data_IF_096347550467
#
_entry.id   IF_096347550467
#
_cell.length_a   1.000
_cell.length_b   1.000
_cell.length_c   1.000
_cell.angle_alpha   90.00
_cell.angle_beta   90.00
_cell.angle_gamma   90.00
#
_symmetry.space_group_name_H-M   'P 1'
#
loop_
_entity.id
_entity.type
_entity.pdbx_description
1 polymer ?
#
# COMPACT_ATOMS: atom_id res chain seq x y z
N UNK A 1 14.74 11.29 19.31
CA UNK A 1 15.43 10.03 19.52
C UNK A 1 16.38 9.59 19.65
N UNK A 2 16.16 8.68 20.71
CA UNK A 2 17.69 8.15 21.45
C UNK A 2 18.28 7.45 20.33
N UNK A 3 19.66 7.41 19.93
CA UNK A 3 20.67 6.44 19.16
C UNK A 3 19.81 4.83 19.72
N UNK A 4 19.97 4.37 20.82
CA UNK A 4 19.37 3.03 21.18
C UNK A 4 17.58 2.84 19.98
N UNK A 5 16.83 3.99 20.49
CA UNK A 5 15.81 3.70 19.79
C UNK A 5 15.66 3.82 18.35
N UNK A 6 16.42 4.41 18.18
CA UNK A 6 16.53 4.36 16.06
C UNK A 6 17.05 3.29 15.63
N UNK A 7 17.90 2.75 16.69
CA UNK A 7 18.57 1.65 16.06
C UNK A 7 17.29 -0.03 15.95
N UNK A 8 17.01 0.17 17.08
CA UNK A 8 15.80 -0.81 17.62
C UNK A 8 14.59 -1.00 16.53
N UNK A 9 14.37 0.21 16.29
CA UNK A 9 13.05 0.75 15.03
C UNK A 9 13.48 0.12 13.83
N UNK A 10 14.56 0.75 13.51
CA UNK A 10 15.10 0.91 11.86
C UNK A 10 15.51 -1.07 11.74
N UNK A 11 15.93 -1.97 12.96
CA UNK A 11 16.15 -3.18 13.02
C UNK A 11 14.26 -3.90 13.03
N UNK A 12 13.88 -3.82 13.48
CA UNK A 12 12.19 -4.17 13.50
C UNK A 12 11.53 -4.07 11.98
N UNK A 13 11.81 -3.54 12.07
CA UNK A 13 11.70 -2.68 10.04
C UNK A 13 12.26 -3.44 8.96
N UNK A 14 13.77 -3.61 9.52
CA UNK A 14 14.30 -4.52 8.56
C UNK A 14 13.96 -5.90 8.53
N UNK A 15 13.65 -6.54 10.02
CA UNK A 15 13.47 -7.89 10.00
C UNK A 15 11.60 -8.13 9.14
N UNK A 16 11.09 -6.99 9.36
CA UNK A 16 9.72 -7.16 8.68
C UNK A 16 9.82 -7.16 7.37
N UNK A 17 10.98 -5.95 6.80
CA UNK A 17 10.67 -5.79 5.21
C UNK A 17 11.08 -7.88 4.64
N UNK A 18 12.30 -7.92 5.02
CA UNK A 18 12.87 -9.41 4.90
C UNK A 18 12.13 -10.43 4.59
N UNK A 19 10.75 -10.70 5.78
CA UNK A 19 10.27 -11.93 5.91
C UNK A 19 9.29 -11.27 5.28
N UNK A 20 8.58 -10.34 4.88
CA UNK A 20 7.85 -9.83 3.37
C UNK A 20 7.84 -9.77 2.49
N UNK A 21 9.53 -10.04 2.01
CA UNK A 21 9.90 -9.98 0.91
C UNK A 21 10.33 -11.19 0.62
N UNK A 22 10.87 -12.14 1.45
CA UNK A 22 11.05 -13.72 1.51
C UNK A 22 9.76 -14.24 0.83
N UNK A 23 8.44 -13.95 1.84
CA UNK A 23 7.44 -14.50 1.44
C UNK A 23 6.78 -14.10 -0.04
N UNK A 24 6.67 -12.48 -0.14
CA UNK A 24 6.19 -12.31 -1.75
C UNK A 24 7.47 -12.97 -2.80
N UNK A 25 8.37 -13.44 -2.37
CA UNK A 25 9.39 -14.31 -3.62
C UNK A 25 8.84 -15.75 -3.65
N UNK A 26 8.68 -15.88 -2.58
CA UNK A 26 8.43 -17.41 -2.04
C UNK A 26 6.97 -17.68 -3.24
N UNK A 27 6.22 -16.83 -2.95
CA UNK A 27 4.44 -17.19 -3.57
C UNK A 27 4.35 -16.50 -5.17
N UNK A 28 5.62 -15.75 -5.41
CA UNK A 28 5.48 -15.53 -7.02
C UNK A 28 6.55 -16.77 -7.30
N UNK A 29 7.16 -17.44 -6.98
CA UNK A 29 7.98 -18.54 -7.31
C UNK A 29 6.93 -19.81 -7.40
N UNK A 30 6.32 -20.04 -6.61
CA UNK A 30 5.21 -21.00 -6.63
C UNK A 30 3.90 -20.83 -7.97
N UNK A 31 3.51 -18.98 -8.23
CA UNK A 31 2.74 -19.08 -9.19
C UNK A 31 3.73 -19.46 -10.44
N UNK A 32 4.82 -19.31 -10.67
CA UNK A 32 5.44 -19.12 -11.76
C UNK A 32 5.51 -20.91 -12.03
N UNK A 33 6.10 -21.58 -10.66
CA UNK A 33 6.69 -22.97 -11.60
C UNK A 33 5.26 -23.81 -11.15
N UNK A 34 4.00 -23.19 -10.81
CA UNK A 34 3.07 -24.15 -10.95
C UNK A 34 2.27 -23.87 -12.27
N UNK A 35 3.01 -23.21 -12.97
CA UNK A 35 2.19 -22.67 -14.33
C UNK A 35 0.60 -21.70 -14.55
N UNK A 36 0.51 -21.14 -12.87
CA UNK A 36 -0.68 -20.61 -13.12
C UNK A 36 -0.92 -19.36 -13.96
N UNK A 37 0.12 -18.72 -14.07
CA UNK A 37 0.68 -18.14 -14.99
C UNK A 37 0.58 -18.37 -16.51
N UNK A 38 0.46 -19.96 -17.17
CA UNK A 38 0.46 -20.80 -18.60
C UNK A 38 -1.03 -21.20 -18.81
N UNK A 39 -1.75 -22.14 -17.79
CA UNK A 39 -2.18 -23.45 -18.08
C UNK A 39 -3.45 -22.66 -17.82
N UNK A 40 -3.74 -21.66 -16.52
CA UNK A 40 -5.34 -21.30 -16.45
C UNK A 40 -5.97 -20.60 -16.72
N UNK A 41 -6.61 -20.09 -17.42
CA UNK A 41 -7.75 -18.98 -17.87
C UNK A 41 -8.37 -18.21 -16.98
N UNK A 42 -7.35 -18.25 -15.31
CA UNK A 42 -7.86 -17.41 -14.67
C UNK A 42 -7.78 -15.93 -14.94
N UNK A 43 -8.07 -14.65 -14.84
CA UNK A 43 -7.62 -13.51 -14.58
C UNK A 43 -7.12 -13.04 -13.48
N UNK A 44 -7.32 -13.74 -12.49
CA UNK A 44 -6.76 -13.42 -10.81
C UNK A 44 -5.08 -13.53 -10.68
N UNK A 45 -4.64 -14.47 -11.81
CA UNK A 45 -2.76 -14.78 -11.45
C UNK A 45 -2.42 -13.76 -11.70
N UNK A 46 -2.58 -13.21 -12.71
CA UNK A 46 -2.02 -12.14 -13.31
C UNK A 46 -1.98 -10.83 -12.33
N UNK A 47 -3.02 -10.52 -11.75
CA UNK A 47 -2.98 -9.54 -11.30
C UNK A 47 -2.57 -9.47 -9.58
N UNK A 48 -2.42 -10.82 -9.73
CA UNK A 48 -1.88 -11.20 -8.10
C UNK A 48 -0.30 -10.93 -8.18
N UNK A 49 -0.34 -11.77 -9.44
CA UNK A 49 1.57 -11.63 -9.58
C UNK A 49 2.01 -10.28 -9.38
N UNK A 50 1.37 -9.19 -10.36
CA UNK A 50 1.61 -7.96 -10.22
C UNK A 50 1.21 -7.03 -8.94
N UNK A 51 0.61 -7.61 -8.40
CA UNK A 51 0.87 -6.80 -6.74
C UNK A 51 1.80 -7.41 -6.12
N UNK A 52 2.19 -8.46 -6.16
CA UNK A 52 2.95 -9.31 -5.31
C UNK A 52 4.43 -8.74 -5.93
N UNK A 53 4.50 -8.17 -6.98
CA UNK A 53 5.42 -7.75 -7.86
C UNK A 53 5.81 -6.43 -7.01
N UNK A 54 5.02 -5.32 -6.68
CA UNK A 54 5.02 -4.18 -6.08
C UNK A 54 5.12 -3.89 -5.15
N UNK A 55 5.06 -4.73 -4.25
CA UNK A 55 5.02 -5.17 -2.89
C UNK A 55 6.29 -5.22 -2.52
N UNK A 56 7.02 -6.82 -3.22
CA UNK A 56 8.36 -6.88 -3.22
C UNK A 56 9.09 -5.28 -3.61
N UNK A 57 9.10 -4.54 -4.84
CA UNK A 57 9.80 -3.43 -4.80
C UNK A 57 9.78 -2.89 -3.95
N UNK A 58 8.93 -2.28 -3.30
CA UNK A 58 8.46 -1.65 -1.79
C UNK A 58 9.15 -1.99 -0.78
N UNK A 59 8.73 -2.76 -0.28
CA UNK A 59 9.83 -3.92 0.70
C UNK A 59 11.37 -3.65 0.40
N UNK A 60 11.67 -3.93 -0.87
CA UNK A 60 13.32 -3.62 -1.23
C UNK A 60 13.31 -2.13 -0.81
N UNK A 61 12.87 -0.95 -1.73
CA UNK A 61 13.14 0.13 -1.01
C UNK A 61 13.34 0.47 0.56
N UNK A 62 12.17 -0.42 0.94
CA UNK A 62 12.41 0.09 2.76
C UNK A 62 13.59 -0.64 3.20
N UNK A 63 14.19 -1.96 3.06
CA UNK A 63 14.82 -2.91 3.41
C UNK A 63 16.43 -2.03 2.84
N UNK A 64 16.34 -1.93 1.69
CA UNK A 64 17.76 -1.18 1.05
C UNK A 64 18.48 -0.07 1.16
N UNK A 65 17.15 0.84 2.06
CA UNK A 65 17.28 2.41 1.63
C UNK A 65 16.84 3.10 2.82
N UNK A 66 15.71 2.86 3.19
CA UNK A 66 15.34 3.22 4.76
C UNK A 66 15.57 2.67 5.72
N UNK A 67 15.75 1.68 5.68
CA UNK A 67 16.28 0.74 7.11
C UNK A 67 17.68 1.31 7.34
N UNK A 68 18.72 1.63 6.42
CA UNK A 68 20.34 2.12 6.66
C UNK A 68 20.13 3.26 6.94
N UNK A 69 19.50 4.12 6.56
CA UNK A 69 19.07 5.89 6.32
C UNK A 69 18.32 6.14 8.11
N UNK A 70 17.70 4.98 8.27
CA UNK A 70 17.36 5.31 9.50
C UNK A 70 18.02 4.82 10.94
N UNK A 71 18.83 3.83 10.50
CA UNK A 71 20.35 3.30 11.66
C UNK A 71 21.40 4.23 11.74
N UNK A 72 21.28 5.01 10.49
CA UNK A 72 22.35 5.99 10.36
C UNK A 72 22.05 7.31 10.88
N UNK A 73 20.79 7.47 11.00
CA UNK A 73 19.97 9.00 10.88
C UNK A 73 20.96 10.39 9.95
N UNK A 74 20.55 9.41 8.98
CA UNK A 74 21.11 10.69 8.01
C UNK A 74 21.07 10.00 6.34
N UNK A 75 20.80 10.88 5.77
CA UNK A 75 20.30 10.70 4.16
C UNK A 75 21.83 10.08 3.69
N UNK A 76 21.71 8.71 3.28
CA UNK A 76 22.71 7.73 2.91
C UNK A 76 23.22 8.76 1.45
N UNK A 77 22.33 8.93 0.39
CA UNK A 77 22.86 9.53 -0.81
C UNK A 77 22.09 10.83 -1.57
N UNK A 78 23.31 11.51 -0.97
CA UNK A 78 22.95 12.80 -1.30
C UNK A 78 21.71 13.03 -3.00
N UNK A 79 20.75 13.27 -2.91
CA UNK A 79 19.92 13.97 -4.30
C UNK A 79 19.38 12.68 -4.90
N UNK A 80 19.36 11.58 -3.83
CA UNK A 80 18.86 9.96 -4.46
C UNK A 80 17.29 10.10 -3.91
N UNK A 81 16.74 10.91 -2.61
CA UNK A 81 15.59 11.23 -1.92
C UNK A 81 14.50 11.43 -2.55
N UNK A 82 14.88 12.35 -3.32
CA UNK A 82 13.31 12.74 -4.41
C UNK A 82 13.13 11.59 -5.41
N UNK A 83 13.85 11.37 -6.30
CA UNK A 83 14.03 9.99 -6.76
C UNK A 83 13.20 9.23 -6.56
N UNK A 84 13.72 8.55 -5.10
CA UNK A 84 13.07 7.07 -4.84
C UNK A 84 12.42 7.40 -3.90
N UNK A 85 11.82 8.30 -3.43
CA UNK A 85 10.59 8.82 -2.96
C UNK A 85 9.38 8.79 -4.12
N UNK A 86 9.77 9.33 -5.42
CA UNK A 86 8.97 9.20 -6.76
C UNK A 86 8.80 7.74 -6.88
N UNK A 87 9.92 6.70 -6.95
CA UNK A 87 9.75 5.62 -7.26
C UNK A 87 8.83 4.53 -6.26
N UNK A 88 9.17 4.87 -5.24
CA UNK A 88 8.59 4.40 -3.97
C UNK A 88 7.07 4.91 -4.03
N UNK A 89 6.73 6.04 -4.42
CA UNK A 89 5.10 6.39 -5.32
C UNK A 89 4.44 5.66 -6.02
N UNK A 90 5.32 5.85 -7.18
CA UNK A 90 4.61 5.01 -8.21
C UNK A 90 4.45 3.24 -7.85
N UNK A 91 5.23 2.56 -6.80
CA UNK A 91 4.74 1.12 -6.53
C UNK A 91 3.88 1.12 -5.72
N UNK A 92 3.46 1.97 -4.88
CA UNK A 92 2.08 2.13 -3.97
C UNK A 92 1.56 2.66 -4.79
N UNK A 93 1.36 3.28 -5.61
CA UNK A 93 -0.05 3.68 -6.62
C UNK A 93 -0.86 2.21 -7.33
N UNK A 94 0.63 1.51 -7.99
CA UNK A 94 0.58 0.36 -8.55
C UNK A 94 0.30 -0.64 -7.77
N UNK A 95 0.40 -0.88 -6.45
CA UNK A 95 0.00 -1.73 -5.50
C UNK A 95 -1.69 -1.67 -4.96
N UNK A 96 -1.96 -0.46 -4.80
CA UNK A 96 -3.03 0.26 -4.29
C UNK A 96 -4.51 0.14 -5.61
N UNK A 97 -3.77 0.11 -6.89
CA UNK A 97 -4.73 0.05 -7.63
C UNK A 97 -4.90 -1.91 -7.83
N UNK A 98 -4.29 -2.53 -7.86
CA UNK A 98 -4.32 -3.62 -8.20
C UNK A 98 -5.12 -4.55 -7.18
N UNK A 99 -4.87 -4.12 -6.09
CA UNK A 99 -5.97 -4.72 -4.85
C UNK A 99 -7.55 -4.19 -5.62
N UNK A 100 -7.28 -2.73 -5.83
CA UNK A 100 -8.88 -2.34 -6.34
C UNK A 100 -9.60 -3.24 -7.33
N UNK A 101 -8.96 -3.23 -8.52
CA UNK A 101 -8.73 -4.10 -9.53
C UNK A 101 -9.41 -5.54 -8.75
N UNK A 102 -8.54 -5.90 -7.96
CA UNK A 102 -9.07 -6.86 -7.78
C UNK A 102 -10.15 -7.49 -6.96
N UNK A 103 -10.61 -6.92 -6.33
CA UNK A 103 -11.61 -7.01 -5.28
C UNK A 103 -12.97 -6.99 -6.46
N UNK A 104 -12.44 -5.85 -7.26
CA UNK A 104 -13.46 -6.14 -8.62
C UNK A 104 -13.56 -7.21 -9.62
N UNK A 105 -12.88 -7.86 -9.78
CA UNK A 105 -12.77 -8.89 -10.41
C UNK A 105 -13.18 -9.80 -9.88
N UNK A 106 -13.11 -10.16 -8.59
CA UNK A 106 -13.81 -11.67 -7.60
C UNK A 106 -15.12 -11.03 -7.43
N UNK A 107 -15.60 -9.68 -7.61
CA UNK A 107 -17.13 -9.59 -7.39
C UNK A 107 -17.70 -10.15 -8.34
N UNK A 108 -17.31 -9.58 -9.55
CA UNK A 108 -17.72 -9.71 -10.77
C UNK A 108 -17.89 -11.16 -11.29
N UNK A 109 -16.57 -12.10 -10.77
CA UNK A 109 -16.32 -13.59 -11.32
C UNK A 109 -17.33 -14.70 -10.02
N UNK A 110 -17.95 -13.67 -8.53
CA UNK A 110 -18.76 -14.68 -7.86
C UNK A 110 -20.00 -14.02 -7.86
N UNK A 111 -20.18 -12.77 -7.74
CA UNK A 111 -21.70 -12.46 -8.15
C UNK A 111 -22.21 -11.84 -9.53
N UNK A 112 -21.27 -12.59 -10.37
CA UNK A 112 -22.10 -11.55 -11.87
C UNK A 112 -21.05 -12.34 -12.83
N UNK A 113 -21.62 -13.55 -13.09
CA UNK A 113 -20.98 -14.95 -14.02
C UNK A 113 -20.65 -14.23 -15.01
N UNK A 114 -22.06 -13.45 -15.60
CA UNK A 114 -22.58 -13.48 -16.90
C UNK A 114 -21.41 -12.00 -17.48
N UNK A 115 -20.55 -11.32 -16.75
CA UNK A 115 -19.74 -10.29 -16.58
C UNK A 115 -18.25 -11.10 -16.61
N UNK A 116 -18.36 -12.42 -16.43
CA UNK A 116 -16.61 -12.47 -16.47
C UNK A 116 -16.01 -12.13 -17.59
N UNK A 117 -16.78 -12.11 -18.85
CA UNK A 117 -15.81 -11.79 -20.22
C UNK A 117 -15.27 -10.63 -20.03
N UNK A 118 -15.33 -9.79 -18.79
CA UNK A 118 -14.77 -8.18 -18.66
C UNK A 118 -13.49 -8.70 -18.38
N UNK A 119 -13.57 -9.65 -17.25
CA UNK A 119 -11.92 -9.78 -16.52
C UNK A 119 -11.88 -11.32 -17.05
N UNK A 120 -11.55 -11.63 -18.58
CA UNK A 120 -11.14 -12.33 -19.08
C UNK A 120 -9.19 -12.25 -18.86
N UNK A 121 -8.39 -13.37 -18.69
CA UNK A 121 -6.73 -13.22 -18.74
C UNK A 121 -6.26 -12.66 -19.49
N UNK A 122 -6.64 -12.22 -20.62
CA UNK A 122 -6.06 -11.19 -21.99
C UNK A 122 -6.27 -10.15 -21.61
N UNK A 123 -7.33 -9.55 -21.11
CA UNK A 123 -7.64 -8.25 -20.26
C UNK A 123 -7.11 -7.86 -19.10
N UNK A 124 -7.15 -8.38 -18.35
CA UNK A 124 -6.54 -8.48 -16.82
C UNK A 124 -4.65 -8.17 -17.56
N UNK A 125 -3.88 -9.19 -17.69
CA UNK A 125 -2.78 -8.71 -18.61
C UNK A 125 -2.78 -7.07 -18.91
N UNK A 126 -3.57 -7.18 -19.97
CA UNK A 126 -3.24 -5.47 -20.61
C UNK A 126 -3.38 -4.72 -19.35
N UNK A 127 -4.68 -4.69 -18.22
CA UNK A 127 -5.11 -3.70 -17.34
C UNK A 127 -3.59 -3.98 -16.52
N UNK A 128 -2.74 -4.85 -16.40
CA UNK A 128 -1.69 -5.26 -15.59
C UNK A 128 -0.72 -3.85 -16.39
N UNK A 129 -0.60 -3.88 -17.77
CA UNK A 129 0.59 -3.44 -18.09
C UNK A 129 0.01 -1.62 -18.49
N UNK A 130 -1.12 -1.45 -18.84
CA UNK A 130 -1.44 -0.03 -17.92
C UNK A 130 -1.44 0.38 -17.55
N UNK A 131 -1.37 -0.53 -15.69
CA UNK A 131 -1.45 0.19 -14.49
C UNK A 131 -0.72 0.98 -14.39
N UNK A 132 1.04 0.52 -15.03
CA UNK A 132 2.22 0.85 -14.80
C UNK A 132 2.73 2.32 -15.11
N UNK A 133 2.35 2.74 -16.11
CA UNK A 133 2.58 3.88 -17.21
C UNK A 133 1.25 5.26 -16.32
N UNK A 134 0.53 4.52 -16.42
CA UNK A 134 -0.79 5.43 -15.32
C UNK A 134 -0.58 6.33 -14.08
N UNK A 135 0.08 5.02 -13.20
CA UNK A 135 0.61 5.11 -12.11
C UNK A 135 1.56 6.09 -11.93
N UNK A 136 2.85 5.81 -12.97
CA UNK A 136 4.17 6.58 -13.24
C UNK A 136 3.51 8.11 -13.50
N UNK A 137 2.51 8.32 -14.83
CA UNK A 137 2.54 9.49 -15.03
C UNK A 137 1.56 10.17 -13.66
N UNK A 138 0.57 9.37 -12.84
CA UNK A 138 0.27 10.41 -11.42
C UNK A 138 1.13 10.87 -10.44
N UNK A 139 2.16 9.61 -10.45
CA UNK A 139 3.50 9.92 -9.57
C UNK A 139 4.28 11.14 -10.07
N UNK A 140 4.70 10.97 -11.44
CA UNK A 140 5.88 12.66 -11.56
C UNK A 140 4.43 13.53 -11.76
N UNK A 141 3.24 13.69 -12.14
CA UNK A 141 2.59 14.56 -11.66
C UNK A 141 2.40 15.37 -10.83
N UNK A 142 2.49 14.09 -9.67
CA UNK A 142 2.61 14.95 -7.87
C UNK A 142 3.76 15.25 -7.27
N UNK A 143 4.88 15.09 -8.32
CA UNK A 143 6.11 15.08 -7.83
C UNK A 143 6.61 16.38 -8.39
N UNK A 144 6.43 16.66 -9.42
CA UNK A 144 7.29 17.92 -10.49
C UNK A 144 5.96 18.68 -11.42
N UNK A 145 4.54 18.58 -11.05
CA UNK A 145 4.05 19.47 -11.74
C UNK A 145 2.88 20.15 -10.81
N UNK A 146 2.88 19.30 -10.02
CA UNK A 146 2.00 19.97 -8.56
C UNK A 146 2.52 20.93 -7.76
N UNK A 147 2.09 22.21 -7.58
CA UNK A 147 2.73 23.24 -6.88
C UNK A 147 2.70 22.99 -5.52
N UNK A 148 3.42 23.21 -4.49
CA UNK A 148 4.15 23.49 -3.13
C UNK A 148 4.92 21.61 -2.34
N UNK A 149 5.03 20.59 -2.91
CA UNK A 149 5.13 19.29 -2.15
C UNK A 149 5.60 18.47 -2.58
N UNK A 150 6.77 18.15 -2.27
CA UNK A 150 7.59 16.87 -2.85
C UNK A 150 7.64 15.94 -1.73
N UNK A 151 7.76 14.71 -2.05
CA UNK A 151 7.81 13.54 -1.46
C UNK A 151 9.14 13.57 -1.10
N UNK A 152 9.43 13.36 0.53
CA UNK A 152 10.87 13.23 0.58
C UNK A 152 10.78 12.25 1.80
N UNK A 153 11.35 10.87 1.63
CA UNK A 153 11.55 9.81 2.67
C UNK A 153 12.16 10.57 3.77
N UNK A 154 11.53 10.23 5.32
CA UNK A 154 12.14 10.73 5.99
C UNK A 154 12.42 9.81 7.20
N UNK A 155 13.73 9.51 7.49
CA UNK A 155 14.36 8.48 8.25
C UNK A 155 13.92 9.11 9.99
N UNK A 156 13.73 10.13 10.21
CA UNK A 156 13.41 10.19 11.86
C UNK A 156 12.09 9.54 12.02
N UNK A 157 11.34 9.90 11.18
CA UNK A 157 9.78 8.86 11.71
C UNK A 157 9.86 7.75 10.84
N UNK A 158 10.68 7.08 9.78
CA UNK A 158 10.68 6.05 9.36
C UNK A 158 9.28 6.07 7.95
N UNK A 159 9.02 7.00 7.82
CA UNK A 159 8.05 7.22 7.05
C UNK A 159 8.03 8.22 5.51
N UNK A 160 7.00 8.48 4.77
CA UNK A 160 7.01 9.03 3.54
C UNK A 160 6.34 10.74 4.43
N UNK A 161 7.02 11.31 3.77
CA UNK A 161 6.53 13.03 4.17
C UNK A 161 6.81 14.17 3.41
N UNK A 162 5.47 14.56 3.20
CA UNK A 162 5.39 16.04 2.23
C UNK A 162 6.27 16.75 2.69
N UNK A 163 7.34 17.52 1.89
CA UNK A 163 7.91 18.85 2.45
C UNK A 163 7.35 19.71 1.90
N UNK A 164 6.79 21.01 2.83
CA UNK A 164 5.64 22.01 2.92
C UNK A 164 6.90 23.49 2.59
N UNK A 165 6.51 24.07 1.77
CA UNK A 165 6.66 25.62 1.58
C UNK A 165 5.76 25.95 2.76
N UNK A 166 6.20 27.19 3.60
CA UNK A 166 5.28 27.90 5.02
C UNK A 166 3.93 28.03 3.60
N UNK A 167 2.77 27.86 4.57
CA UNK A 167 1.61 28.41 4.13
C UNK A 167 1.28 27.77 2.63
N UNK A 168 2.03 26.68 2.05
CA UNK A 168 1.38 26.39 0.73
C UNK A 168 0.56 25.09 0.92
N UNK A 169 -0.90 25.03 0.25
CA UNK A 169 -2.01 23.80 0.28
C UNK A 169 -1.01 22.78 -0.85
N UNK A 170 -1.10 21.68 -0.15
CA UNK A 170 -0.80 20.08 -0.55
C UNK A 170 -1.85 19.74 -1.42
N UNK A 171 -1.54 20.23 -3.01
CA UNK A 171 -2.69 19.53 -3.98
C UNK A 171 -2.41 18.08 -4.27
N UNK A 172 -1.04 17.45 -4.06
CA UNK A 172 -0.83 16.38 -4.54
C UNK A 172 -1.47 15.52 -3.34
N UNK A 173 -1.30 15.22 -2.18
CA UNK A 173 -1.62 14.67 -1.17
C UNK A 173 -3.44 15.13 -1.41
N UNK A 174 -3.94 16.22 -1.41
CA UNK A 174 -5.42 16.00 -1.79
C UNK A 174 -6.33 15.54 -3.19
N UNK A 175 -4.97 15.50 -4.25
CA UNK A 175 -5.88 15.55 -5.42
C UNK A 175 -5.56 13.86 -6.05
N UNK A 176 -4.53 13.69 -5.38
CA UNK A 176 -4.04 11.98 -6.01
C UNK A 176 -4.28 11.33 -4.96
N UNK A 177 -2.92 11.47 -3.39
CA UNK A 177 -2.88 10.34 -2.72
C UNK A 177 -4.34 10.30 -1.83
N UNK A 178 -4.74 11.17 -1.31
CA UNK A 178 -6.06 10.77 -0.99
C UNK A 178 -7.19 9.84 -1.80
N UNK A 179 -7.55 10.64 -3.18
CA UNK A 179 -8.51 9.72 -3.40
C UNK A 179 -8.24 8.39 -4.24
N UNK A 180 -6.97 8.28 -4.15
CA UNK A 180 -6.35 7.22 -5.16
C UNK A 180 -6.17 6.18 -3.58
N UNK A 181 -6.06 6.01 -1.97
CA UNK A 181 -6.21 5.54 -1.15
C UNK A 181 -7.46 5.37 -0.65
N UNK A 182 -8.42 6.32 -0.42
CA UNK A 182 -9.65 5.91 -0.04
C UNK A 182 -10.23 5.85 -1.07
N UNK A 183 -10.37 6.01 -2.13
CA UNK A 183 -10.87 5.47 -3.25
C UNK A 183 -10.82 4.23 -3.47
N UNK A 184 -9.50 3.70 -3.23
CA UNK A 184 -9.25 1.75 -3.82
C UNK A 184 -9.51 1.21 -2.10
N UNK A 185 -9.31 1.82 -0.85
CA UNK A 185 -10.04 1.26 -0.03
C UNK A 185 -11.33 0.92 0.19
N UNK A 186 -12.46 1.75 -0.56
CA UNK A 186 -13.83 2.23 -0.55
C UNK A 186 -14.59 1.13 -1.65
N UNK A 187 -13.55 0.80 -2.75
CA UNK A 187 -13.91 0.33 -3.82
C UNK A 187 -14.09 -1.46 -3.12
N UNK A 188 -13.10 -1.90 -2.70
CA UNK A 188 -12.28 -3.57 -2.41
C UNK A 188 -13.64 -3.31 -0.58
N UNK A 189 -14.10 -2.17 0.01
CA UNK A 189 -14.66 -2.50 1.00
C UNK A 189 -15.80 -3.18 0.38
N UNK A 190 -16.75 -2.21 -0.42
CA UNK A 190 -18.18 -2.26 -1.10
C UNK A 190 -18.14 -3.61 -2.00
N UNK A 191 -16.81 -4.49 -2.57
CA UNK A 191 -17.04 -5.48 -3.56
C UNK A 191 -16.83 -6.68 -2.42
N UNK A 192 -15.92 -6.56 -1.07
CA UNK A 192 -15.85 -7.65 -0.35
C UNK A 192 -17.17 -7.86 0.44
N UNK A 193 -17.88 -6.62 0.89
CA UNK A 193 -19.10 -6.66 1.55
C UNK A 193 -20.18 -7.39 0.75
N UNK A 194 -20.21 -6.65 -0.58
CA UNK A 194 -21.38 -7.59 -1.55
C UNK A 194 -21.00 -9.21 -1.51
N UNK A 195 -20.10 -9.56 -1.95
CA UNK A 195 -19.24 -10.94 -1.93
C UNK A 195 -19.63 -11.57 -0.81
N UNK A 196 -19.67 -11.00 0.44
CA UNK A 196 -19.62 -11.85 1.77
C UNK A 196 -21.29 -12.20 2.03
N UNK A 197 -22.14 -11.20 1.59
CA UNK A 197 -23.18 -11.02 1.73
C UNK A 197 -23.91 -12.62 0.30
N UNK A 198 -23.57 -12.26 -0.77
CA UNK A 198 -24.08 -13.25 -1.61
C UNK A 198 -23.66 -14.54 -1.18
N UNK A 199 -22.37 -14.93 -0.59
CA UNK A 199 -21.98 -16.21 0.10
C UNK A 199 -22.61 -16.79 1.35
N UNK A 200 -22.99 -15.76 2.23
CA UNK A 200 -23.93 -15.97 3.06
C UNK A 200 -25.50 -16.66 2.70
N UNK A 201 -25.83 -15.73 1.80
CA UNK A 201 -27.38 -15.72 0.92
C UNK A 201 -27.36 -18.07 0.43
N UNK A 202 -26.09 -17.73 -0.48
CA UNK A 202 -25.82 -18.92 -0.82
C UNK A 202 -25.85 -20.15 -0.25
N UNK A 203 -24.86 -19.91 0.90
CA UNK A 203 -24.56 -20.92 2.55
C UNK A 203 -26.27 -21.53 2.86
N UNK A 204 -26.92 -20.81 3.49
CA UNK A 204 -28.28 -20.78 3.61
C UNK A 204 -29.30 -21.35 2.30
N UNK A 205 -28.90 -22.00 1.18
CA UNK A 205 -29.80 -22.21 0.11
C UNK A 205 -28.85 -23.50 -0.50
N UNK A 206 -28.11 -23.93 -0.12
CA UNK A 206 -27.38 -24.89 -0.42
C UNK A 206 -27.09 -26.00 0.67
N UNK A 207 -27.84 -25.57 1.73
CA UNK A 207 -28.18 -26.48 2.80
C UNK A 207 -29.25 -26.67 2.93
N UNK A 208 -29.98 -26.91 1.62
CA UNK A 208 -31.60 -27.12 1.16
C UNK A 208 -31.78 -28.32 0.01
N UNK A 209 -30.57 -27.76 -0.78
CA UNK A 209 -30.30 -28.55 -2.02
C UNK A 209 -29.26 -29.64 -2.29
N UNK A 210 -28.93 -30.64 -3.03
CA UNK A 210 -28.32 -31.83 -3.08
C UNK A 210 -27.45 -31.29 -4.38
N UNK A 211 -26.45 -30.68 -4.38
CA UNK A 211 -26.07 -30.09 -5.18
C UNK A 211 -24.47 -30.80 -5.35
N UNK A 212 -23.79 -31.22 -6.75
CA UNK A 212 -22.73 -32.18 -6.58
C UNK A 212 -21.75 -31.91 -6.27
N UNK A 213 -21.01 -32.70 -5.19
CA UNK A 213 -19.89 -32.71 -4.47
C UNK A 213 -18.62 -32.20 -4.98
N UNK A 214 -18.66 -32.17 -5.99
CA UNK A 214 -17.08 -31.74 -6.44
C UNK A 214 -17.26 -29.93 -7.12
N UNK A 215 -18.77 -29.69 -7.04
CA UNK A 215 -19.09 -28.14 -7.36
C UNK A 215 -18.97 -27.60 -6.20
N UNK A 216 -18.89 -27.75 -5.24
CA UNK A 216 -19.49 -27.73 -3.62
C UNK A 216 -17.38 -27.80 -3.15
N UNK A 217 -16.87 -28.46 -3.74
CA UNK A 217 -15.26 -28.67 -3.42
C UNK A 217 -14.86 -27.21 -3.76
N UNK A 218 -15.19 -27.18 -5.18
CA UNK A 218 -14.44 -25.82 -5.87
C UNK A 218 -14.92 -24.46 -5.75
N UNK A 219 -16.38 -24.47 -5.23
CA UNK A 219 -16.60 -22.95 -4.31
C UNK A 219 -16.58 -22.90 -3.22
N UNK A 220 -16.14 -24.01 -2.33
CA UNK A 220 -15.49 -24.05 -0.83
C UNK A 220 -13.59 -23.38 -1.17
N UNK A 221 -13.32 -23.54 -2.25
CA UNK A 221 -11.58 -23.23 -2.42
C UNK A 221 -11.98 -21.77 -2.93
N UNK A 222 -12.97 -20.99 -3.78
CA UNK A 222 -12.79 -20.13 -4.08
C UNK A 222 -13.65 -18.98 -3.04
N UNK A 223 -14.26 -19.31 -1.76
CA UNK A 223 -14.73 -18.76 -0.78
C UNK A 223 -13.48 -18.39 -0.25
N UNK A 224 -12.11 -19.85 -0.06
CA UNK A 224 -10.65 -19.13 0.66
C UNK A 224 -10.40 -18.25 0.17
N UNK A 225 -10.19 -18.50 -0.97
CA UNK A 225 -9.39 -17.31 -2.01
C UNK A 225 -10.38 -16.09 -1.36
N UNK A 226 -11.72 -15.97 -1.60
CA UNK A 226 -12.21 -14.51 -1.02
C UNK A 226 -11.87 -14.37 0.53
N UNK A 227 -11.52 -15.09 1.22
CA UNK A 227 -11.48 -14.62 2.62
C UNK A 227 -10.03 -13.99 2.79
N UNK A 228 -8.83 -14.98 2.27
CA UNK A 228 -7.57 -14.46 2.11
C UNK A 228 -7.39 -13.18 1.99
N UNK A 229 -8.27 -12.45 0.42
CA UNK A 229 -8.10 -11.24 -0.25
C UNK A 229 -8.86 -10.25 0.87
N UNK A 230 -10.13 -10.53 1.33
CA UNK A 230 -10.75 -9.87 2.06
C UNK A 230 -9.39 -9.51 3.86
N UNK A 231 -9.23 -10.34 4.10
CA UNK A 231 -8.07 -9.92 5.15
C UNK A 231 -6.85 -8.88 4.98
N UNK A 232 -6.26 -9.15 3.20
CA UNK A 232 -5.34 -8.52 2.86
C UNK A 232 -5.92 -6.69 2.61
N UNK A 233 -6.94 -7.07 1.78
CA UNK A 233 -7.75 -5.30 2.05
C UNK A 233 -8.02 -4.61 2.81
N UNK A 234 -8.64 -5.23 4.22
CA UNK A 234 -8.56 -4.86 5.54
C UNK A 234 -6.99 -4.54 6.01
N UNK A 235 -6.35 -5.06 6.19
CA UNK A 235 -4.90 -5.15 6.95
C UNK A 235 -4.35 -3.65 6.40
N UNK A 236 -4.48 -3.78 4.61
CA UNK A 236 -3.83 -2.48 3.88
C UNK A 236 -4.37 -1.40 4.06
N UNK A 237 -6.22 -1.30 4.56
CA UNK A 237 -6.62 -0.16 4.41
C UNK A 237 -6.37 0.07 6.19
N UNK A 238 -6.14 -0.74 7.17
CA UNK A 238 -6.01 -0.36 8.58
C UNK A 238 -4.35 0.32 8.73
N UNK A 239 -3.39 -0.46 7.87
CA UNK A 239 -2.10 0.35 7.49
C UNK A 239 -2.29 1.77 7.35
N UNK A 240 -2.91 2.11 5.81
CA UNK A 240 -3.33 3.35 5.67
C UNK A 240 -3.72 4.58 6.47
N UNK A 241 -4.85 3.76 7.24
CA UNK A 241 -5.47 5.19 7.89
C UNK A 241 -4.73 5.43 9.52
N UNK A 242 -3.81 4.53 9.54
CA UNK A 242 -3.11 4.56 10.79
C UNK A 242 -1.80 6.15 10.12
N UNK A 243 -1.31 5.64 9.29
CA UNK A 243 -0.65 6.63 8.11
C UNK A 243 -1.30 7.89 8.00
N UNK A 244 -2.80 8.15 8.05
CA UNK A 244 -3.25 9.27 7.92
C UNK A 244 -3.77 9.94 9.56
N UNK A 245 -3.66 9.15 10.29
CA UNK A 245 -4.11 9.54 11.43
C UNK A 245 -3.27 9.83 12.48
N UNK A 246 -1.86 9.49 12.10
CA UNK A 246 -1.04 9.29 13.31
C UNK A 246 0.07 10.37 13.31
N UNK A 247 0.39 11.36 12.14
CA UNK A 247 0.35 12.91 11.60
C UNK A 247 -0.26 13.69 12.62
N UNK A 248 -1.55 13.67 12.76
CA UNK A 248 -2.74 14.51 13.23
C UNK A 248 -2.18 14.65 14.99
N UNK A 249 -2.07 13.54 15.56
CA UNK A 249 -1.59 12.96 17.07
C UNK A 249 -0.75 13.47 17.39
N UNK A 250 0.94 13.45 16.97
CA UNK A 250 1.97 13.65 17.25
C UNK A 250 2.12 14.71 16.47
N UNK A 251 2.64 16.02 17.49
CA UNK A 251 3.39 17.30 16.67
C UNK A 251 4.08 17.00 16.05
N UNK A 252 5.12 16.58 15.21
CA UNK A 252 6.37 16.78 14.72
C UNK A 252 6.77 17.88 13.84
N UNK A 253 7.72 18.68 13.73
CA UNK A 253 8.23 19.50 13.24
C UNK A 253 8.54 19.16 11.34
N UNK A 254 7.88 19.82 10.84
CA UNK A 254 7.69 19.06 9.40
C UNK A 254 9.15 19.63 8.55
N UNK A 255 9.85 18.37 7.69
CA UNK A 255 10.93 18.87 7.66
C UNK A 255 10.78 20.02 6.22
N UNK A 256 11.34 21.18 6.74
CA UNK A 256 11.34 22.45 5.67
C UNK A 256 12.85 22.71 4.92
N UNK A 257 12.08 22.67 3.65
CA UNK A 257 13.44 22.39 2.08
C UNK A 257 13.92 24.56 2.54
N UNK A 258 15.16 24.23 2.26
CA UNK A 258 15.64 25.26 1.86
C UNK A 258 16.91 25.53 0.50
N UNK A 259 17.00 26.06 -0.54
CA UNK A 259 17.80 26.07 -1.45
C UNK A 259 19.44 25.36 -1.69
N UNK A 260 19.67 24.79 -0.39
CA UNK A 260 20.90 23.91 -0.24
C UNK A 260 20.71 22.78 0.30
N UNK A 261 18.92 22.15 0.20
CA UNK A 261 19.08 20.79 1.06
C UNK A 261 18.29 20.68 2.03
N UNK A 262 17.51 19.73 2.66
CA UNK A 262 16.83 19.39 4.04
C UNK A 262 17.66 20.66 5.00
N UNK A 263 17.14 21.49 5.68
CA UNK A 263 17.90 21.98 6.85
C UNK A 263 16.52 21.18 8.29
N UNK A 264 17.82 20.58 8.62
CA UNK A 264 17.33 20.22 10.08
C UNK A 264 17.51 21.44 11.03
N UNK A 265 16.28 21.60 11.09
CA UNK A 265 15.69 22.80 12.03
C UNK A 265 15.74 21.87 13.40
N UNK A 266 16.12 21.72 14.00
CA UNK A 266 16.14 21.16 15.59
C UNK A 266 16.47 21.93 16.84
N UNK A 267 14.94 22.61 16.83
CA UNK A 267 14.89 23.95 18.06
C UNK A 267 12.92 23.30 18.33
N UNK A 268 12.71 22.26 18.40
CA UNK A 268 12.10 21.48 19.90
C UNK A 268 13.31 20.55 20.54
N UNK A 269 13.55 21.36 21.66
CA UNK A 269 14.60 21.07 22.99
C UNK A 269 13.77 20.01 23.94
N UNK A 270 14.37 19.04 23.98
CA UNK A 270 13.52 18.27 25.02
C UNK A 270 12.64 18.79 26.19
N UNK A 271 12.89 20.34 26.34
CA UNK A 271 12.02 20.89 27.74
C UNK A 271 10.89 21.66 26.75
N UNK A 272 10.78 21.41 25.46
CA UNK A 272 9.20 21.81 24.72
C UNK A 272 8.51 20.68 25.17
N UNK A 273 8.94 19.64 25.18
CA UNK A 273 7.78 18.38 25.00
C UNK A 273 7.62 18.26 26.78
N UNK A 274 7.98 18.65 27.72
CA UNK A 274 7.89 18.52 28.77
C UNK A 274 6.79 19.48 29.09
N UNK A 275 7.23 20.75 28.58
CA UNK A 275 6.47 21.93 29.06
C UNK A 275 4.41 21.00 28.23
N UNK A 276 4.75 20.76 27.11
CA UNK A 276 3.53 20.38 26.43
C UNK A 276 2.62 19.06 27.31
N UNK A 277 3.63 18.10 27.74
CA UNK A 277 2.71 17.23 28.65
C UNK A 277 2.53 17.47 30.20
N UNK A 278 2.97 18.61 30.43
CA UNK A 278 3.13 19.24 31.99
C UNK A 278 1.16 19.62 31.56
N UNK A 279 1.18 20.77 30.80
CA UNK A 279 0.47 21.90 30.78
C UNK A 279 -0.90 21.26 30.27
N UNK A 280 -1.40 19.65 29.87
CA UNK A 280 -2.14 19.06 29.21
C UNK A 280 -3.02 18.33 30.38
N UNK A 281 -2.60 18.58 31.49
CA UNK A 281 -3.37 17.79 32.93
C UNK A 281 -4.22 18.73 33.46
N UNK A 282 -4.23 20.11 33.68
CA UNK A 282 -4.67 21.01 34.31
C UNK A 282 -5.72 21.98 33.02
N UNK A 283 -6.39 21.37 32.57
CA UNK A 283 -7.41 21.79 32.10
C UNK A 283 -9.03 20.12 31.61
#
# INVERSE_FOLDING_TARGET
MTTVSSISIGSAIAVLATSGLALNIVVMAVIIKGSFLAANNNSTFPMLFNLLLSDSLHLSFILFYLTPAAIVQDVMVVGLDTTLGTAMRVVLYVSRTMLACLACSRLVLVCYPKFSGLFERSKAIKMCIVTWPLCIALAVIGQYLMPCCQLVLYFRTFSLHFSKGANSTNYSDFLIEKPTSIGSSLIAFVCYSIIIIKIRKERKQVTSALTNSEQNKRKKQEYGFVFQFTAISISSTFTWLSFLIYPKIIPYAQPEWNNRGIINKSNVSAADLSNFLENKWHL
#
